data_IF_351922533919
#
_entry.id   IF_351922533919
#
_cell.length_a   1.000
_cell.length_b   1.000
_cell.length_c   1.000
_cell.angle_alpha   90.00
_cell.angle_beta   90.00
_cell.angle_gamma   90.00
#
_symmetry.space_group_name_H-M   'P 1'
#
loop_
_entity.id
_entity.type
_entity.pdbx_description
1 polymer ?
#
# COMPACT_ATOMS: atom_id res chain seq x y z
N UNK A 1 1.64 -1.03 12.19
CA UNK A 1 1.71 -2.24 11.08
C UNK A 1 1.12 -2.91 11.57
N UNK A 2 -0.07 -3.61 10.11
CA UNK A 2 -0.74 -4.76 10.34
C UNK A 2 -0.47 -5.56 9.49
N UNK A 3 0.56 -7.02 8.97
CA UNK A 3 -0.04 -7.66 8.15
C UNK A 3 -1.03 -8.42 8.07
N UNK A 4 -1.72 -8.49 7.21
CA UNK A 4 -2.46 -9.65 6.88
C UNK A 4 -2.33 -10.37 5.41
N UNK A 5 -2.47 -11.94 6.25
CA UNK A 5 -1.97 -13.18 5.37
C UNK A 5 -3.07 -13.78 4.77
N UNK A 6 -3.00 -14.01 3.49
CA UNK A 6 -3.85 -14.83 2.86
C UNK A 6 -5.51 -14.35 2.92
N UNK A 7 -5.61 -13.22 2.57
CA UNK A 7 -7.25 -12.39 3.06
C UNK A 7 -8.31 -13.08 1.93
N UNK A 8 -7.89 -14.09 1.24
CA UNK A 8 -9.31 -15.12 1.03
C UNK A 8 -9.45 -16.54 1.87
N UNK A 9 -8.78 -16.76 2.29
CA UNK A 9 -9.06 -17.53 3.48
C UNK A 9 -10.19 -16.87 4.60
N UNK A 10 -10.62 -15.51 4.76
CA UNK A 10 -11.47 -15.44 5.02
C UNK A 10 -13.07 -15.49 5.00
N UNK A 11 -14.04 -14.99 5.25
CA UNK A 11 -15.52 -15.20 4.74
C UNK A 11 -15.39 -13.90 3.79
N UNK A 12 -16.26 -14.24 2.77
CA UNK A 12 -15.31 -12.63 1.45
C UNK A 12 -16.60 -11.19 2.08
N UNK A 13 -17.70 -11.50 2.33
CA UNK A 13 -18.33 -10.28 2.53
C UNK A 13 -18.01 -9.40 4.09
N UNK A 14 -17.40 -10.52 5.20
CA UNK A 14 -16.39 -10.19 6.32
C UNK A 14 -15.81 -9.03 5.97
N UNK A 15 -14.72 -9.89 4.62
CA UNK A 15 -13.26 -9.10 4.63
C UNK A 15 -13.80 -8.19 3.64
N UNK A 16 -14.44 -8.34 2.98
CA UNK A 16 -14.78 -6.59 1.82
C UNK A 16 -15.33 -5.90 3.11
N UNK A 17 -15.74 -6.50 4.08
CA UNK A 17 -16.27 -4.76 4.84
C UNK A 17 -15.67 -4.31 5.60
N UNK A 18 -14.35 -5.33 6.39
CA UNK A 18 -13.16 -5.26 7.04
C UNK A 18 -12.05 -4.36 6.72
N UNK A 19 -11.43 -4.59 5.58
CA UNK A 19 -11.02 -4.16 4.42
C UNK A 19 -11.15 -2.56 4.16
N UNK A 20 -12.78 -2.34 3.79
CA UNK A 20 -13.26 -1.26 3.97
C UNK A 20 -13.10 -0.26 4.89
N UNK A 21 -13.58 -1.03 6.23
CA UNK A 21 -13.57 -0.07 7.83
C UNK A 21 -11.99 0.35 7.74
N UNK A 22 -11.05 -0.80 7.54
CA UNK A 22 -9.87 -0.52 8.04
C UNK A 22 -8.98 0.64 7.44
N UNK A 23 -9.42 0.50 5.98
CA UNK A 23 -9.16 1.52 4.95
C UNK A 23 -9.52 2.81 5.48
N UNK A 24 -10.98 2.79 6.17
CA UNK A 24 -11.52 4.32 6.16
C UNK A 24 -10.32 4.42 7.58
N UNK A 25 -9.92 3.89 8.15
CA UNK A 25 -9.54 4.59 9.38
C UNK A 25 -10.39 5.18 10.42
N UNK A 26 -11.96 4.38 10.31
CA UNK A 26 -12.79 4.97 11.13
C UNK A 26 -13.79 3.72 11.45
N UNK A 27 -14.41 3.69 12.78
CA UNK A 27 -15.25 2.70 12.88
C UNK A 27 -16.92 3.06 12.28
N UNK A 28 -17.41 2.27 12.42
CA UNK A 28 -18.54 2.37 11.99
C UNK A 28 -19.67 3.36 13.08
N UNK A 29 -19.94 3.99 12.61
CA UNK A 29 -20.93 5.02 13.10
C UNK A 29 -22.27 4.33 14.47
N UNK A 30 -22.59 4.29 15.83
CA UNK A 30 -23.25 3.87 16.08
C UNK A 30 -23.36 4.87 17.08
N UNK A 31 -25.47 4.14 17.48
CA UNK A 31 -26.26 5.24 17.82
C UNK A 31 -25.98 4.73 19.76
N UNK A 32 -25.91 5.67 20.49
CA UNK A 32 -25.69 5.97 21.93
C UNK A 32 -26.91 4.90 22.54
N UNK A 33 -26.80 4.03 23.53
CA UNK A 33 -28.35 3.91 23.94
C UNK A 33 -28.92 5.10 24.64
N UNK A 34 -28.35 6.33 25.18
CA UNK A 34 -29.55 7.59 25.55
C UNK A 34 -29.29 8.86 24.47
N UNK A 35 -29.69 7.97 23.10
CA UNK A 35 -29.45 9.24 22.21
C UNK A 35 -27.98 9.87 21.60
N UNK A 36 -28.47 10.49 19.70
CA UNK A 36 -26.60 10.78 19.58
C UNK A 36 -26.45 9.60 19.11
N UNK A 37 -24.84 10.06 18.91
CA UNK A 37 -23.68 8.89 18.48
C UNK A 37 -23.10 8.71 19.65
N UNK A 38 -22.26 7.34 19.39
CA UNK A 38 -21.15 7.41 20.12
C UNK A 38 -19.90 7.78 19.62
N UNK A 39 -18.64 7.91 20.05
CA UNK A 39 -17.60 8.35 19.64
C UNK A 39 -16.99 7.46 18.72
N UNK A 40 -17.14 7.97 17.71
CA UNK A 40 -16.21 7.19 16.75
C UNK A 40 -14.83 6.80 16.52
N UNK A 41 -14.09 5.63 16.76
CA UNK A 41 -13.01 5.31 17.11
C UNK A 41 -12.07 5.38 15.77
N UNK A 42 -10.54 6.25 15.71
CA UNK A 42 -10.59 6.46 14.72
C UNK A 42 -8.46 5.93 14.74
N UNK A 43 -8.28 5.66 13.83
CA UNK A 43 -6.94 4.73 13.83
C UNK A 43 -6.01 4.99 12.54
N UNK A 44 -5.05 4.85 12.30
CA UNK A 44 -4.03 5.31 11.73
C UNK A 44 -2.94 3.87 11.23
N UNK A 45 -3.35 2.79 10.49
CA UNK A 45 -2.51 2.13 10.08
C UNK A 45 -1.94 1.67 9.14
N UNK A 46 -1.03 1.31 8.93
CA UNK A 46 -0.36 1.08 7.03
C UNK A 46 -0.40 -0.78 7.55
N UNK A 47 -1.27 -1.26 6.27
CA UNK A 47 -1.68 -2.54 6.24
C UNK A 47 -0.44 -3.42 4.71
N UNK A 48 0.02 -4.28 5.05
CA UNK A 48 0.52 -4.58 4.21
C UNK A 48 -0.19 -6.43 3.70
N UNK A 49 -1.00 -6.79 2.62
CA UNK A 49 -1.50 -7.80 2.36
C UNK A 49 -0.70 -8.57 1.23
N UNK A 50 -0.91 -10.00 1.41
CA UNK A 50 -0.36 -11.16 0.14
C UNK A 50 -1.57 -12.00 0.07
N UNK A 51 -1.37 -12.10 -1.40
CA UNK A 51 -2.75 -13.07 -1.45
C UNK A 51 -2.01 -13.71 -3.45
N UNK A 52 -2.82 -14.30 -3.41
CA UNK A 52 -2.57 -15.74 -4.74
C UNK A 52 -3.53 -14.84 -5.94
N UNK A 53 -4.44 -13.86 -5.35
CA UNK A 53 -5.14 -13.13 -6.46
C UNK A 53 -5.45 -11.84 -5.96
N UNK A 54 -6.10 -10.99 -6.71
CA UNK A 54 -5.96 -9.40 -6.38
C UNK A 54 -7.57 -9.46 -5.63
N UNK A 55 -7.50 -8.64 -4.31
CA UNK A 55 -8.77 -8.45 -3.66
C UNK A 55 -9.94 -7.68 -4.60
N UNK A 56 -9.69 -7.11 -5.59
CA UNK A 56 -10.85 -7.03 -6.58
C UNK A 56 -11.59 -8.52 -7.41
N UNK A 57 -10.30 -9.22 -7.36
CA UNK A 57 -11.03 -10.58 -8.72
C UNK A 57 -11.94 -10.92 -7.21
N UNK A 58 -11.04 -11.38 -6.25
CA UNK A 58 -11.41 -11.82 -5.41
C UNK A 58 -13.14 -11.71 -4.72
N UNK A 59 -13.22 -10.58 -4.70
CA UNK A 59 -14.21 -9.90 -4.38
C UNK A 59 -15.62 -10.28 -5.40
N UNK A 60 -15.51 -10.15 -6.66
CA UNK A 60 -15.86 -9.90 -7.79
C UNK A 60 -16.76 -11.38 -8.49
N UNK A 61 -15.51 -12.44 -8.35
CA UNK A 61 -15.75 -13.71 -8.05
C UNK A 61 -16.96 -14.44 -7.15
N UNK A 62 -16.97 -13.66 -5.90
CA UNK A 62 -18.22 -13.66 -5.04
C UNK A 62 -19.32 -12.72 -5.51
N UNK A 63 -19.34 -12.16 -6.19
CA UNK A 63 -20.54 -11.16 -6.84
C UNK A 63 -20.65 -10.26 -5.74
N UNK A 64 -19.78 -9.61 -5.37
CA UNK A 64 -19.27 -8.83 -4.21
C UNK A 64 -19.35 -7.11 -5.43
N UNK A 65 -19.77 -6.42 -5.53
CA UNK A 65 -19.77 -4.86 -6.44
C UNK A 65 -18.35 -3.95 -5.37
N UNK A 66 -17.16 -4.23 -6.37
CA UNK A 66 -16.26 -3.27 -5.94
C UNK A 66 -16.48 -1.97 -6.33
N UNK A 67 -15.79 -0.87 -5.61
CA UNK A 67 -16.27 0.59 -5.38
C UNK A 67 -14.84 1.24 -6.32
N UNK A 68 -14.58 1.96 -6.97
CA UNK A 68 -13.53 2.38 -7.31
C UNK A 68 -12.53 3.47 -6.21
N UNK A 69 -13.50 3.94 -5.69
CA UNK A 69 -12.70 4.34 -4.13
C UNK A 69 -12.17 3.21 -2.83
N UNK A 70 -12.42 2.05 -3.44
CA UNK A 70 -11.62 0.99 -2.27
C UNK A 70 -10.39 0.37 -2.89
N UNK A 71 -10.37 0.20 -4.56
CA UNK A 71 -9.37 0.16 -5.15
C UNK A 71 -8.10 1.33 -5.02
N UNK A 72 -8.15 2.36 -4.86
CA UNK A 72 -7.08 3.71 -4.55
C UNK A 72 -6.49 3.29 -3.00
N UNK A 73 -7.61 2.71 -2.02
CA UNK A 73 -7.08 2.61 -1.03
C UNK A 73 -5.86 1.39 -0.56
N UNK A 74 -6.30 0.71 -1.36
CA UNK A 74 -5.71 -0.94 -1.17
C UNK A 74 -5.12 -0.91 -2.57
N UNK A 75 -3.43 -0.72 -2.40
CA UNK A 75 -2.80 -0.69 -3.75
C UNK A 75 -2.60 -2.41 -4.48
N UNK A 76 -3.32 -2.98 -4.88
CA UNK A 76 -2.98 -3.84 -5.75
C UNK A 76 -2.01 -3.97 -6.94
N UNK A 77 -0.64 -4.48 -6.40
CA UNK A 77 0.72 -4.48 -6.93
C UNK A 77 1.10 -5.76 -7.53
N UNK A 78 1.09 -6.41 -8.38
CA UNK A 78 1.14 -7.61 -9.02
C UNK A 78 2.86 -7.84 -8.54
N UNK A 79 2.81 -9.06 -8.13
CA UNK A 79 4.18 -9.82 -7.59
C UNK A 79 4.78 -9.98 -8.80
N UNK A 80 5.98 -10.13 -9.17
CA UNK A 80 6.93 -10.88 -9.91
C UNK A 80 7.92 -11.60 -8.76
N UNK A 81 8.30 -12.31 -9.72
CA UNK A 81 9.45 -13.49 -9.17
C UNK A 81 10.84 -12.77 -8.72
N UNK A 82 11.33 -13.41 -7.84
CA UNK A 82 12.84 -13.27 -7.73
C UNK A 82 13.62 -13.17 -9.07
N UNK A 83 14.37 -12.46 -9.71
CA UNK A 83 15.67 -12.80 -10.37
C UNK A 83 16.61 -12.88 -10.29
N UNK A 84 17.05 -12.03 -9.39
CA UNK A 84 18.32 -12.02 -8.52
C UNK A 84 18.41 -12.43 -7.27
N UNK A 85 19.25 -13.25 -7.00
CA UNK A 85 19.85 -14.47 -6.08
C UNK A 85 21.02 -14.09 -4.79
N UNK A 86 21.40 -12.85 -5.08
CA UNK A 86 23.04 -12.52 -4.38
C UNK A 86 23.93 -13.62 -4.22
N UNK A 87 23.96 -14.57 -5.24
CA UNK A 87 25.18 -15.47 -5.42
C UNK A 87 24.77 -16.58 -4.56
N UNK A 88 23.31 -16.95 -4.44
CA UNK A 88 22.68 -17.87 -3.67
C UNK A 88 22.19 -18.72 -4.90
N UNK A 89 22.18 -20.33 -5.07
CA UNK A 89 22.37 -21.36 -6.10
C UNK A 89 20.77 -21.25 -7.00
N UNK A 90 19.81 -20.86 -5.90
CA UNK A 90 18.50 -20.41 -6.51
C UNK A 90 17.59 -19.84 -6.01
N UNK A 91 16.12 -19.58 -6.66
CA UNK A 91 15.44 -19.05 -5.35
C UNK A 91 14.67 -20.04 -4.08
N UNK A 92 14.75 -21.46 -3.90
CA UNK A 92 14.24 -21.64 -3.14
C UNK A 92 15.67 -21.67 -1.90
N UNK A 93 16.94 -21.91 -2.66
CA UNK A 93 18.19 -21.60 -1.69
C UNK A 93 17.96 -20.19 -1.06
N UNK A 94 17.76 -19.33 -1.81
CA UNK A 94 17.11 -17.52 -1.50
C UNK A 94 16.49 -17.47 -0.45
N UNK A 95 15.05 -18.02 -0.44
CA UNK A 95 13.98 -18.26 -0.06
C UNK A 95 14.61 -18.71 1.55
N UNK A 96 14.57 -19.93 1.82
CA UNK A 96 15.45 -20.98 2.70
C UNK A 96 15.96 -20.07 3.62
N UNK A 97 17.06 -19.47 2.89
CA UNK A 97 18.17 -18.70 3.56
C UNK A 97 17.45 -17.31 4.11
N UNK A 98 16.72 -16.99 3.81
CA UNK A 98 15.88 -15.55 4.03
C UNK A 98 15.26 -15.97 5.45
N UNK A 99 14.31 -17.32 5.51
CA UNK A 99 13.62 -17.44 6.61
C UNK A 99 14.38 -17.72 7.54
N UNK A 100 15.66 -18.72 7.18
CA UNK A 100 16.54 -19.07 8.52
C UNK A 100 17.21 -17.59 8.91
N UNK A 101 17.52 -16.47 8.35
CA UNK A 101 18.19 -15.49 8.65
C UNK A 101 17.30 -14.64 9.85
N UNK A 102 15.91 -14.57 9.27
CA UNK A 102 14.83 -13.55 10.18
C UNK A 102 14.51 -13.90 11.54
N UNK A 103 14.52 -15.83 11.52
CA UNK A 103 14.32 -16.65 12.93
C UNK A 103 15.60 -16.26 13.97
N UNK A 104 16.71 -15.69 13.11
CA UNK A 104 18.02 -15.18 14.07
C UNK A 104 18.19 -13.64 14.36
N UNK A 105 17.80 -12.94 13.25
CA UNK A 105 18.41 -11.59 13.36
C UNK A 105 16.96 -10.68 13.08
N UNK A 106 16.21 -10.35 13.56
CA UNK A 106 15.00 -9.87 13.78
C UNK A 106 14.64 -8.58 15.30
N UNK A 107 13.79 -7.63 14.55
CA UNK A 107 13.73 -6.23 15.11
C UNK A 107 14.04 -5.24 15.55
N UNK A 108 15.95 -5.54 15.40
CA UNK A 108 16.56 -4.80 15.19
C UNK A 108 16.66 -3.34 14.41
N UNK A 109 16.48 -3.43 13.06
CA UNK A 109 15.97 -2.31 11.97
C UNK A 109 14.83 -1.46 12.71
N UNK A 110 13.37 -2.42 12.91
CA UNK A 110 12.56 -1.44 13.80
C UNK A 110 12.67 -0.96 14.83
N UNK A 111 13.73 -1.22 16.12
CA UNK A 111 14.21 -0.26 16.97
C UNK A 111 14.68 0.65 16.46
N UNK A 112 15.87 0.34 15.35
CA UNK A 112 16.66 1.99 15.01
C UNK A 112 15.74 2.75 14.51
N UNK A 113 14.53 1.98 13.41
CA UNK A 113 13.69 2.95 12.78
C UNK A 113 12.92 3.74 13.68
N UNK A 114 12.58 3.28 14.81
CA UNK A 114 11.55 4.17 15.90
C UNK A 114 12.52 5.05 16.22
N UNK A 115 13.36 4.44 16.92
CA UNK A 115 14.67 5.17 17.92
C UNK A 115 15.03 6.87 16.61
N UNK A 116 14.98 6.31 15.05
CA UNK A 116 15.02 7.51 14.66
C UNK A 116 14.37 8.65 14.77
N UNK A 117 12.90 8.26 14.39
CA UNK A 117 11.50 8.81 14.21
C UNK A 117 11.51 9.43 15.38
N UNK A 118 11.90 8.98 16.71
CA UNK A 118 11.09 9.81 17.81
C UNK A 118 12.43 10.83 18.04
N UNK A 119 13.82 11.03 17.51
CA UNK A 119 14.38 11.70 17.79
C UNK A 119 14.47 13.25 16.49
N UNK A 120 13.57 12.75 15.37
CA UNK A 120 13.68 13.42 14.16
C UNK A 120 12.81 14.84 14.78
N UNK A 121 13.32 16.05 14.09
CA UNK A 121 12.28 17.30 14.11
C UNK A 121 11.15 16.71 12.69
N UNK A 122 9.93 16.82 13.52
CA UNK A 122 8.67 16.92 12.85
C UNK A 122 8.39 17.96 11.44
N UNK A 123 8.98 18.83 11.60
CA UNK A 123 9.16 19.94 10.56
C UNK A 123 10.08 19.69 9.21
N UNK A 124 11.16 18.53 9.75
CA UNK A 124 12.23 18.52 8.88
C UNK A 124 11.23 16.74 8.43
N UNK A 125 10.82 16.06 8.98
CA UNK A 125 10.10 14.87 7.89
C UNK A 125 8.74 15.91 7.47
N UNK A 126 8.20 16.72 7.56
CA UNK A 126 7.05 17.43 6.67
C UNK A 126 7.55 17.80 5.79
N UNK A 127 9.22 18.29 5.46
CA UNK A 127 9.67 19.16 4.31
C UNK A 127 10.78 18.06 3.19
N UNK A 128 10.87 17.21 4.08
CA UNK A 128 11.36 15.99 2.91
C UNK A 128 10.35 15.25 2.50
N UNK A 129 8.78 15.07 3.11
CA UNK A 129 7.91 14.33 2.27
C UNK A 129 6.98 15.10 1.21
N UNK A 130 6.93 16.79 1.38
CA UNK A 130 6.23 17.63 0.53
C UNK A 130 7.94 17.99 -0.92
N UNK A 131 8.68 17.79 -0.38
CA UNK A 131 9.67 17.95 -1.63
C UNK A 131 9.51 16.61 -2.56
N UNK A 132 9.55 15.66 -2.17
CA UNK A 132 9.63 13.91 -2.64
C UNK A 132 8.43 14.15 -3.31
N UNK A 133 6.93 14.45 -2.75
CA UNK A 133 5.38 14.16 -2.97
C UNK A 133 5.44 15.30 -4.80
N UNK A 134 6.15 16.48 -4.66
CA UNK A 134 6.18 17.60 -5.24
C UNK A 134 6.91 16.79 -6.54
N UNK A 135 8.28 16.27 -6.61
CA UNK A 135 8.82 15.95 -7.28
C UNK A 135 8.05 14.49 -8.18
N UNK A 136 7.48 13.78 -7.32
CA UNK A 136 6.60 12.91 -7.91
C UNK A 136 5.65 13.20 -9.03
N UNK A 137 4.72 14.04 -8.24
CA UNK A 137 3.84 14.58 -9.10
C UNK A 137 4.27 15.45 -10.17
N UNK A 138 5.25 16.14 -10.08
CA UNK A 138 6.12 16.34 -11.93
C UNK A 138 6.78 15.16 -12.71
N UNK A 139 6.76 14.27 -11.96
CA UNK A 139 7.04 13.36 -12.72
C UNK A 139 6.04 12.55 -13.67
N UNK A 140 4.60 12.64 -13.17
CA UNK A 140 3.59 12.25 -14.43
C UNK A 140 3.06 12.78 -15.04
N UNK A 141 2.07 12.81 -16.06
CA UNK A 141 1.81 13.06 -17.60
C UNK A 141 0.71 14.13 -17.17
N UNK A 142 1.08 15.18 -17.39
CA UNK A 142 -0.02 16.34 -17.32
C UNK A 142 -1.59 15.91 -17.12
N UNK A 143 -1.61 14.90 -17.99
CA UNK A 143 -3.61 14.76 -18.29
C UNK A 143 -3.48 13.09 -17.47
N UNK A 144 -2.59 12.62 -16.13
CA UNK A 144 -3.09 12.18 -15.23
C UNK A 144 -4.47 12.46 -14.18
N UNK A 145 -5.26 11.05 -14.32
CA UNK A 145 -6.09 11.51 -13.74
C UNK A 145 -6.07 12.04 -12.15
N UNK A 146 -7.10 12.51 -11.57
CA UNK A 146 -7.08 12.93 -10.12
C UNK A 146 -6.66 11.85 -9.30
N UNK A 147 -6.95 10.96 -9.43
CA UNK A 147 -6.85 9.38 -8.33
C UNK A 147 -5.33 9.40 -8.53
N UNK A 148 -5.20 8.86 -9.66
CA UNK A 148 -3.42 8.51 -9.97
C UNK A 148 -2.35 9.53 -9.28
N UNK A 149 -2.89 10.71 -9.60
CA UNK A 149 -2.16 12.06 -8.82
C UNK A 149 -2.10 12.14 -6.95
N UNK A 150 -3.41 11.48 -6.75
CA UNK A 150 -3.72 11.35 -4.94
C UNK A 150 -3.01 9.89 -4.89
N UNK A 151 -2.96 8.84 -5.28
CA UNK A 151 -2.23 7.89 -5.12
C UNK A 151 -0.96 8.14 -4.80
N UNK A 152 -0.09 8.33 -5.84
CA UNK A 152 1.69 9.16 -6.19
C UNK A 152 2.14 9.70 -4.84
N UNK A 153 0.87 10.69 -4.79
CA UNK A 153 0.99 11.61 -3.51
C UNK A 153 0.91 11.58 -2.01
N UNK A 154 -0.15 10.58 -1.80
CA UNK A 154 -0.39 10.21 -0.78
C UNK A 154 0.20 8.66 -0.12
N UNK A 155 0.44 7.53 -1.30
CA UNK A 155 0.72 6.34 -0.73
C UNK A 155 2.48 6.60 -1.37
N UNK A 156 2.80 6.34 -2.60
CA UNK A 156 4.47 5.99 -2.90
C UNK A 156 5.37 7.03 -2.69
N UNK A 157 4.87 8.52 -2.61
CA UNK A 157 5.63 9.24 -1.89
C UNK A 157 5.98 9.74 -0.42
N UNK A 158 5.01 9.02 0.45
CA UNK A 158 5.07 8.72 1.50
C UNK A 158 5.99 7.42 1.79
N UNK A 159 5.73 6.42 0.73
CA UNK A 159 6.58 4.90 1.05
C UNK A 159 8.23 5.73 0.75
N UNK A 160 8.76 6.30 -0.36
CA UNK A 160 9.91 6.83 -0.77
C UNK A 160 10.45 7.65 0.16
N UNK A 161 9.51 8.77 1.01
CA UNK A 161 10.34 9.34 2.41
C UNK A 161 10.64 8.60 3.46
N UNK A 162 9.36 7.60 3.54
CA UNK A 162 10.12 6.38 4.90
C UNK A 162 11.32 6.07 4.29
N UNK A 163 11.65 5.12 3.00
CA UNK A 163 12.57 4.66 2.53
C UNK A 163 13.93 5.59 2.59
N UNK A 164 13.72 6.71 1.77
CA UNK A 164 14.84 8.18 2.17
C UNK A 164 14.95 7.89 3.67
N UNK A 165 14.22 8.24 4.43
CA UNK A 165 14.60 8.74 5.87
C UNK A 165 15.29 7.36 6.47
N UNK A 166 14.90 5.99 6.14
CA UNK A 166 15.76 4.80 6.39
C UNK A 166 17.03 3.92 5.83
N UNK A 167 17.43 4.69 4.47
CA UNK A 167 18.54 4.01 4.02
C UNK A 167 19.80 4.09 4.21
N UNK A 168 20.45 4.97 5.58
CA UNK A 168 21.37 4.07 6.01
C UNK A 168 21.18 3.03 7.26
N UNK A 169 19.65 2.86 7.48
CA UNK A 169 19.13 1.37 8.47
C UNK A 169 19.57 0.62 7.60
N UNK A 170 18.89 0.45 6.28
CA UNK A 170 19.01 -0.43 5.55
C UNK A 170 19.43 -0.71 4.13
N UNK A 171 20.70 0.24 4.63
CA UNK A 171 22.24 0.25 3.27
C UNK A 171 21.39 -0.07 1.87
N UNK A 172 20.25 1.22 1.85
CA UNK A 172 19.92 1.24 0.64
C UNK A 172 20.66 2.59 -0.08
N UNK A 173 20.78 2.75 -1.65
CA UNK A 173 20.75 3.47 -2.33
C UNK A 173 19.74 4.71 -2.43
N UNK A 174 19.02 5.62 -2.76
CA UNK A 174 18.59 6.66 -3.07
C UNK A 174 18.72 6.21 -4.49
N UNK A 175 19.09 5.74 -5.32
CA UNK A 175 18.67 5.27 -6.84
C UNK A 175 17.82 3.97 -6.87
N UNK A 176 18.41 2.94 -6.29
CA UNK A 176 17.52 1.71 -5.51
C UNK A 176 15.85 2.17 -4.89
N UNK A 177 15.95 3.03 -4.10
CA UNK A 177 14.98 3.04 -3.38
C UNK A 177 13.93 4.50 -4.32
N UNK A 178 14.27 5.08 -5.34
CA UNK A 178 13.35 5.35 -6.39
C UNK A 178 13.23 4.89 -7.75
N UNK A 179 14.00 3.60 -7.80
CA UNK A 179 13.63 2.54 -9.25
C UNK A 179 12.87 1.82 -8.30
N UNK A 180 13.08 1.41 -7.50
CA UNK A 180 11.71 0.16 -6.86
C UNK A 180 10.33 1.25 -6.19
N UNK A 181 10.14 2.48 -6.38
CA UNK A 181 9.23 2.96 -6.28
C UNK A 181 8.82 3.48 -7.78
N UNK A 182 9.50 3.59 -8.81
CA UNK A 182 8.79 3.69 -9.66
C UNK A 182 8.03 2.70 -10.71
N UNK A 183 9.15 0.94 -10.18
CA UNK A 183 8.41 -0.02 -10.87
C UNK A 183 7.29 -0.72 -10.15
N UNK A 184 7.17 0.00 -8.64
CA UNK A 184 5.83 -0.43 -8.66
C UNK A 184 4.69 0.41 -8.42
N UNK A 185 5.10 1.66 -8.87
CA UNK A 185 3.94 2.43 -9.08
C UNK A 185 3.73 2.22 -10.35
N UNK A 186 4.35 1.84 -11.46
CA UNK A 186 4.00 1.18 -12.81
C UNK A 186 3.32 -0.19 -12.91
N UNK A 187 3.62 -1.35 -12.32
CA UNK A 187 2.90 -1.84 -12.09
C UNK A 187 1.78 -1.43 -11.63
N UNK A 188 1.50 -1.17 -10.54
CA UNK A 188 0.33 -0.81 -9.93
C UNK A 188 -0.90 -0.03 -10.96
N UNK A 189 -0.19 1.07 -12.06
CA UNK A 189 -0.88 1.91 -12.73
C UNK A 189 -1.32 1.12 -14.13
N UNK A 190 -0.18 0.19 -14.32
CA UNK A 190 -0.68 -0.30 -15.88
C UNK A 190 -1.62 -1.58 -15.64
N UNK A 191 -1.94 -2.11 -14.03
CA UNK A 191 -2.67 -3.20 -13.64
C UNK A 191 -4.30 -1.96 -13.34
N UNK A 192 -4.37 -1.15 -12.59
CA UNK A 192 -5.35 -0.13 -12.53
C UNK A 192 -6.22 0.54 -13.51
N UNK A 193 -5.27 0.95 -14.79
CA UNK A 193 -5.39 1.75 -15.80
C UNK A 193 -5.12 3.48 -15.64
N UNK A 194 -4.88 3.94 -16.72
CA UNK A 194 -4.21 5.37 -16.62
C UNK A 194 -6.10 6.39 -16.56
N UNK A 195 -6.80 5.65 -16.88
CA UNK A 195 -8.63 6.11 -17.07
C UNK A 195 -9.19 6.04 -16.33
N UNK A 196 -9.59 6.47 -15.79
CA UNK A 196 -10.93 6.55 -14.89
C UNK A 196 -11.31 5.15 -15.06
N UNK A 197 -11.72 4.32 -13.98
CA UNK A 197 -12.63 3.15 -13.80
C UNK A 197 -14.31 3.51 -13.82
N UNK A 198 -14.26 4.72 -12.97
CA UNK A 198 -16.06 5.20 -13.38
C UNK A 198 -16.25 5.34 -15.16
N UNK A 199 -15.58 6.16 -15.43
CA UNK A 199 -15.67 5.98 -16.95
C UNK A 199 -16.07 4.96 -17.60
N UNK A 200 -14.92 4.12 -17.48
CA UNK A 200 -15.76 2.60 -18.21
C UNK A 200 -16.30 1.68 -17.72
N UNK A 201 -16.85 1.91 -16.40
CA UNK A 201 -17.98 1.69 -15.29
C UNK A 201 -19.56 2.50 -16.02
N UNK A 202 -19.53 3.61 -16.25
CA UNK A 202 -20.27 4.29 -16.68
C UNK A 202 -21.01 3.57 -18.37
N UNK A 203 -20.15 3.56 -19.30
CA UNK A 203 -20.13 3.05 -20.49
C UNK A 203 -20.45 1.50 -20.50
N UNK A 204 -19.96 0.89 -19.69
CA UNK A 204 -20.30 -0.61 -19.50
C UNK A 204 -21.83 -0.67 -18.77
N UNK A 205 -22.39 0.16 -18.28
CA UNK A 205 -23.90 0.32 -17.61
C UNK A 205 -24.79 0.92 -18.71
N UNK A 206 -23.86 1.60 -19.86
CA UNK A 206 -25.05 2.61 -20.97
C UNK A 206 -25.09 1.29 -22.21
N UNK A 207 -24.21 0.31 -22.15
CA UNK A 207 -23.77 -1.13 -23.45
C UNK A 207 -24.50 -1.59 -23.20
N UNK A 208 -24.76 -2.21 -21.59
CA UNK A 208 -25.60 -3.57 -21.17
C UNK A 208 -26.96 -3.14 -21.16
#
# INVERSE_FOLDING_TARGET
FMPLHEISEASPKADAQTAYSLFNGQGKLQGAKEGGNRKSIKWLVANLSTGEEGLESYLKQQGIKVNAGQLVRLLNIPMKRATEFHGLADGKTHADTLNTNVMKFYGAVGVDWLTYLVQAEKSALRALYDKVKQSRLKSLPDNSEPQIKRVMADRFALIETALLLAKDIVQWTEQDISNAITANFNEWVNAYGWHSKKHTQIIEQVNG
#
